data_IF_010596778366
#
_entry.id   IF_010596778366
#
_cell.length_a   1.000
_cell.length_b   1.000
_cell.length_c   1.000
_cell.angle_alpha   90.00
_cell.angle_beta   90.00
_cell.angle_gamma   90.00
#
_symmetry.space_group_name_H-M   'P 1'
#
loop_
_entity.id
_entity.type
_entity.pdbx_description
1 polymer ?
#
# COMPACT_ATOMS: atom_id res chain seq x y z
N UNK A 1 -38.69 0.52 -86.43
CA UNK A 1 -37.79 1.60 -85.79
C UNK A 1 -36.70 0.85 -85.35
N UNK A 2 -35.90 0.58 -85.28
CA UNK A 2 -34.19 0.67 -84.35
C UNK A 2 -34.33 1.57 -82.93
N UNK A 3 -34.17 1.01 -81.99
CA UNK A 3 -32.65 1.55 -81.53
C UNK A 3 -32.89 0.39 -80.00
N UNK A 4 -31.45 0.23 -79.97
CA UNK A 4 -31.17 -0.86 -78.40
C UNK A 4 -31.34 0.34 -77.08
N UNK A 5 -30.39 -0.43 -76.39
CA UNK A 5 -30.01 -1.76 -75.26
C UNK A 5 -29.98 -1.63 -73.85
N UNK A 6 -29.69 -2.95 -73.37
CA UNK A 6 -28.45 -2.41 -72.22
C UNK A 6 -28.73 -3.24 -70.87
N UNK A 7 -28.48 -4.36 -70.47
CA UNK A 7 -27.69 -4.71 -69.17
C UNK A 7 -27.00 -4.03 -67.84
N UNK A 8 -26.33 -4.75 -67.34
CA UNK A 8 -26.50 -5.99 -66.19
C UNK A 8 -26.65 -5.91 -64.71
N UNK A 9 -26.10 -7.19 -64.16
CA UNK A 9 -25.18 -7.88 -63.28
C UNK A 9 -25.69 -7.78 -61.55
N UNK A 10 -25.47 -8.62 -61.01
CA UNK A 10 -25.23 -9.04 -59.89
C UNK A 10 -25.85 -9.97 -59.18
N UNK A 11 -25.45 -11.86 -59.17
CA UNK A 11 -24.87 -12.38 -58.21
C UNK A 11 -25.13 -12.61 -56.65
N UNK A 12 -25.77 -14.10 -56.30
CA UNK A 12 -25.74 -14.55 -55.26
C UNK A 12 -24.78 -14.98 -54.61
N UNK A 13 -24.35 -14.21 -53.03
CA UNK A 13 -23.22 -14.86 -52.45
C UNK A 13 -23.78 -14.51 -50.88
N UNK A 14 -23.59 -15.46 -49.77
CA UNK A 14 -24.49 -15.85 -48.65
C UNK A 14 -23.70 -15.02 -47.62
N UNK A 15 -24.82 -15.34 -46.50
CA UNK A 15 -24.32 -14.55 -45.23
C UNK A 15 -22.99 -15.59 -44.36
N UNK A 16 -22.33 -14.42 -43.87
CA UNK A 16 -20.71 -15.01 -43.61
C UNK A 16 -21.03 -15.73 -41.97
N UNK A 17 -20.78 -17.09 -41.84
CA UNK A 17 -21.44 -17.73 -40.51
C UNK A 17 -20.04 -17.71 -39.85
N UNK A 18 -20.10 -16.93 -38.19
CA UNK A 18 -18.70 -16.81 -37.75
C UNK A 18 -18.38 -18.22 -36.88
N UNK A 19 -17.44 -18.37 -36.89
CA UNK A 19 -16.95 -19.73 -35.91
C UNK A 19 -16.69 -19.79 -34.93
N UNK A 20 -17.23 -20.45 -33.89
CA UNK A 20 -17.19 -21.10 -32.69
C UNK A 20 -16.10 -20.41 -31.63
N UNK A 21 -16.06 -19.94 -30.37
CA UNK A 21 -15.70 -19.63 -29.00
C UNK A 21 -14.64 -20.89 -28.80
N UNK A 22 -13.38 -20.60 -29.23
CA UNK A 22 -12.25 -21.87 -28.17
C UNK A 22 -12.12 -21.30 -26.79
N UNK A 23 -12.91 -22.06 -25.87
CA UNK A 23 -12.49 -22.34 -24.41
C UNK A 23 -11.21 -22.47 -24.38
N UNK A 24 -10.02 -22.01 -24.01
CA UNK A 24 -9.08 -22.74 -23.06
C UNK A 24 -9.48 -22.24 -21.67
N UNK A 25 -9.05 -23.89 -21.00
CA UNK A 25 -9.11 -23.64 -19.39
C UNK A 25 -7.72 -23.08 -19.03
N UNK A 26 -8.29 -21.51 -18.43
CA UNK A 26 -7.04 -20.88 -17.56
C UNK A 26 -6.98 -22.01 -16.30
N UNK A 27 -6.17 -22.31 -16.00
CA UNK A 27 -6.05 -23.28 -14.40
C UNK A 27 -5.86 -22.11 -13.38
N UNK A 28 -6.71 -22.16 -12.51
CA UNK A 28 -7.07 -21.07 -11.70
C UNK A 28 -5.65 -20.86 -10.80
N UNK A 29 -4.72 -19.77 -10.75
CA UNK A 29 -3.74 -19.39 -9.98
C UNK A 29 -4.68 -18.76 -8.73
N UNK A 30 -4.24 -19.71 -7.57
CA UNK A 30 -5.03 -19.30 -6.54
C UNK A 30 -3.79 -18.07 -5.92
N UNK A 31 -4.11 -17.07 -6.29
CA UNK A 31 -3.38 -15.78 -5.73
C UNK A 31 -3.89 -15.98 -4.61
N UNK A 32 -3.28 -16.43 -3.15
CA UNK A 32 -3.42 -16.18 -1.86
C UNK A 32 -2.94 -14.63 -1.73
N UNK A 33 -3.49 -13.45 -1.82
CA UNK A 33 -3.06 -12.35 -1.56
C UNK A 33 -3.46 -12.25 0.66
N UNK A 34 -2.27 -12.45 1.10
CA UNK A 34 -2.13 -12.37 2.67
C UNK A 34 -2.73 -11.12 2.48
N UNK A 35 -3.72 -10.78 2.58
CA UNK A 35 -3.64 -8.88 2.75
C UNK A 35 -2.92 -8.90 4.21
N UNK A 36 -1.76 -8.26 3.63
CA UNK A 36 -1.31 -7.51 4.89
C UNK A 36 -2.05 -6.10 5.27
N UNK A 37 -1.78 -6.21 7.16
CA UNK A 37 -2.64 -4.87 7.53
C UNK A 37 -1.20 -4.35 7.89
N UNK A 38 -1.20 -3.00 7.64
CA UNK A 38 -0.46 -1.48 8.11
C UNK A 38 -0.49 -0.87 9.43
N UNK A 39 0.57 -0.23 9.66
CA UNK A 39 -0.08 0.98 10.83
C UNK A 39 1.27 1.87 10.43
N UNK A 40 1.35 2.91 9.95
CA UNK A 40 1.98 4.00 9.04
C UNK A 40 2.21 5.23 10.06
N UNK A 41 3.02 5.29 10.76
CA UNK A 41 3.32 6.61 11.66
C UNK A 41 3.78 7.45 10.63
N UNK A 42 3.54 8.83 11.15
CA UNK A 42 4.14 9.90 10.27
C UNK A 42 4.95 10.98 11.36
N UNK A 43 5.63 12.11 11.26
CA UNK A 43 6.18 12.58 12.01
C UNK A 43 6.00 14.17 11.29
N UNK A 44 5.28 14.95 12.07
CA UNK A 44 4.78 16.36 11.27
C UNK A 44 5.71 17.03 10.62
N UNK A 45 6.26 17.62 9.80
CA UNK A 45 7.10 18.39 9.37
C UNK A 45 7.10 20.23 9.99
N UNK A 46 7.04 20.77 10.95
CA UNK A 46 6.91 21.90 11.97
C UNK A 46 8.88 22.33 12.04
N UNK A 47 8.21 23.96 12.16
CA UNK A 47 9.56 24.67 12.33
C UNK A 47 10.34 24.35 13.45
N UNK A 48 9.67 24.07 14.66
CA UNK A 48 10.27 24.10 15.94
C UNK A 48 10.29 22.08 16.68
N UNK A 49 9.89 21.81 15.52
CA UNK A 49 10.68 20.11 15.77
C UNK A 49 11.82 19.70 15.58
N UNK A 50 12.15 18.95 16.84
CA UNK A 50 13.17 18.40 17.27
C UNK A 50 13.43 16.27 17.14
N UNK A 51 13.99 16.43 16.24
CA UNK A 51 13.79 14.78 16.11
C UNK A 51 15.08 14.34 15.66
N UNK A 52 14.80 13.04 16.47
CA UNK A 52 16.44 12.26 16.02
C UNK A 52 15.85 10.91 15.36
N UNK A 53 16.38 10.52 14.02
CA UNK A 53 16.00 9.84 13.26
C UNK A 53 16.79 8.82 12.85
N UNK A 54 17.90 8.95 13.66
CA UNK A 54 18.75 7.76 13.85
C UNK A 54 18.44 7.00 15.36
N UNK A 55 18.36 7.06 16.25
CA UNK A 55 17.60 7.09 17.62
C UNK A 55 16.22 5.99 17.23
N UNK A 56 15.17 7.03 16.27
CA UNK A 56 14.14 6.22 15.68
C UNK A 56 14.52 5.13 14.74
N UNK A 57 15.26 4.65 14.46
CA UNK A 57 15.59 3.26 13.13
C UNK A 57 16.26 2.66 14.19
N UNK A 58 17.71 2.75 15.06
CA UNK A 58 18.42 2.43 15.89
C UNK A 58 18.03 1.80 17.20
N UNK A 59 16.88 2.47 18.10
CA UNK A 59 16.08 1.77 19.04
C UNK A 59 14.86 1.78 19.05
N UNK A 60 14.16 2.53 18.38
CA UNK A 60 12.53 2.73 18.95
C UNK A 60 12.14 1.58 18.30
N UNK A 61 12.73 1.47 16.39
CA UNK A 61 11.83 0.66 15.35
C UNK A 61 12.38 -0.93 16.28
N UNK A 62 13.53 -1.49 16.81
CA UNK A 62 14.15 -2.87 17.07
C UNK A 62 13.45 -3.01 18.46
N UNK A 63 12.98 -1.45 19.30
CA UNK A 63 12.22 -1.87 20.47
C UNK A 63 10.56 -2.48 19.92
N UNK A 64 9.98 -1.71 19.12
CA UNK A 64 8.23 -1.98 18.64
C UNK A 64 8.56 -3.77 18.01
N UNK A 65 9.88 -4.35 17.19
CA UNK A 65 9.91 -5.70 16.49
C UNK A 65 10.25 -6.56 18.28
N UNK A 66 10.62 -6.14 18.62
CA UNK A 66 11.14 -7.07 20.20
C UNK A 66 9.62 -7.29 21.13
N UNK A 67 9.11 -5.74 21.44
CA UNK A 67 7.92 -6.35 22.21
C UNK A 67 6.63 -6.47 21.64
N UNK A 68 6.24 -6.62 19.98
CA UNK A 68 5.08 -6.51 19.35
C UNK A 68 5.32 -7.63 18.63
N UNK A 69 6.51 -8.23 18.16
CA UNK A 69 6.69 -9.35 17.25
C UNK A 69 5.68 -10.64 17.70
N UNK A 70 5.54 -10.69 19.07
CA UNK A 70 4.77 -11.59 19.16
C UNK A 70 3.19 -11.69 19.20
N UNK A 71 2.83 -10.45 19.07
CA UNK A 71 1.11 -9.89 18.85
C UNK A 71 1.34 -9.82 16.91
N UNK A 72 2.44 -9.96 16.11
CA UNK A 72 2.17 -10.19 14.92
C UNK A 72 2.84 -9.59 14.05
N UNK A 73 3.52 -8.55 14.65
CA UNK A 73 4.46 -7.60 13.91
C UNK A 73 5.63 -8.46 12.74
N UNK A 74 5.64 -8.43 11.49
CA UNK A 74 6.08 -9.33 10.13
C UNK A 74 7.36 -8.54 10.24
N UNK A 75 7.48 -7.28 9.63
CA UNK A 75 8.42 -6.46 9.30
C UNK A 75 7.97 -5.04 10.12
N UNK A 76 9.48 -3.68 9.26
CA UNK A 76 8.92 -2.65 9.88
C UNK A 76 10.13 -1.89 8.31
N UNK A 77 9.94 -0.35 7.60
CA UNK A 77 10.26 0.26 7.37
C UNK A 77 10.20 1.58 7.81
N UNK A 78 11.57 2.44 7.80
CA UNK A 78 11.71 3.68 8.40
C UNK A 78 11.71 4.89 7.39
N UNK A 79 11.76 5.48 6.93
CA UNK A 79 11.86 6.24 5.62
C UNK A 79 11.63 8.34 6.17
N UNK A 80 13.03 8.85 5.89
CA UNK A 80 12.94 10.23 6.37
C UNK A 80 12.50 11.01 4.98
N UNK A 81 11.74 11.73 5.02
CA UNK A 81 11.18 12.52 3.95
C UNK A 81 12.01 13.64 3.09
N UNK A 82 12.31 13.84 2.10
CA UNK A 82 13.02 15.20 1.76
C UNK A 82 11.67 16.23 1.20
N UNK A 83 12.10 16.96 0.33
CA UNK A 83 10.67 18.16 -0.11
C UNK A 83 10.62 17.40 -1.49
N UNK A 84 9.44 18.02 -1.71
CA UNK A 84 8.94 17.58 -2.99
C UNK A 84 9.28 18.08 -4.29
N UNK A 85 9.16 17.17 -5.39
CA UNK A 85 9.86 17.53 -6.24
C UNK A 85 9.78 18.52 -6.96
N UNK A 86 8.72 19.39 -6.83
CA UNK A 86 8.33 20.80 -7.04
C UNK A 86 9.41 21.58 -6.06
N UNK A 87 10.05 21.05 -4.86
CA UNK A 87 10.80 22.05 -3.90
C UNK A 87 10.09 22.58 -2.81
N UNK A 88 8.67 21.91 -2.88
CA UNK A 88 7.56 22.23 -1.64
C UNK A 88 8.43 21.25 -0.64
N UNK A 89 8.25 22.00 0.99
CA UNK A 89 8.75 21.50 2.13
C UNK A 89 7.39 20.40 2.16
N UNK A 90 7.99 18.84 2.31
CA UNK A 90 7.32 17.54 2.96
C UNK A 90 6.42 17.89 3.83
N UNK A 91 4.93 17.56 3.88
CA UNK A 91 4.30 17.83 5.29
C UNK A 91 4.48 16.75 6.76
N UNK A 92 5.73 15.66 6.68
CA UNK A 92 6.29 15.11 7.00
C UNK A 92 7.84 15.26 6.97
N UNK A 93 8.46 14.54 8.08
CA UNK A 93 9.87 15.11 8.25
C UNK A 93 10.43 13.45 8.09
N UNK A 94 9.43 12.41 8.47
CA UNK A 94 10.07 10.78 8.82
C UNK A 94 8.61 10.38 8.94
N UNK A 95 8.70 8.75 8.89
CA UNK A 95 8.03 7.87 9.53
C UNK A 95 7.98 6.02 9.57
N UNK A 96 7.41 5.95 9.86
CA UNK A 96 7.52 4.20 9.32
C UNK A 96 6.24 3.50 8.66
N UNK A 97 6.60 2.52 7.95
CA UNK A 97 5.75 1.44 7.72
C UNK A 97 5.84 0.05 8.62
N UNK A 98 4.63 0.22 10.16
CA UNK A 98 4.91 -1.26 10.33
C UNK A 98 4.15 -2.53 9.56
N UNK A 99 4.57 -3.46 9.37
CA UNK A 99 3.27 -4.59 8.82
C UNK A 99 3.27 -5.80 9.47
N UNK A 100 2.11 -5.97 9.78
CA UNK A 100 1.16 -6.64 10.64
C UNK A 100 0.27 -8.19 10.06
N UNK A 101 0.18 -9.01 11.24
CA UNK A 101 -0.55 -9.82 10.65
C UNK A 101 -1.84 -10.17 9.98
N UNK A 102 -2.91 -8.87 10.69
CA UNK A 102 -4.16 -8.17 10.66
C UNK A 102 -4.67 -7.17 11.65
N UNK A 103 -5.35 -6.95 11.35
CA UNK A 103 -6.00 -5.20 12.75
C UNK A 103 -6.12 -6.15 13.55
N UNK A 104 -6.76 -7.11 14.14
CA UNK A 104 -7.04 -7.60 15.49
C UNK A 104 -5.64 -7.74 16.32
N UNK A 105 -4.89 -8.03 15.57
CA UNK A 105 -3.05 -8.07 16.18
C UNK A 105 -2.59 -6.52 16.46
N UNK A 106 -2.80 -5.29 16.30
CA UNK A 106 -2.58 -4.11 16.36
C UNK A 106 -3.22 -3.89 17.48
N UNK A 107 -4.79 -4.19 17.64
CA UNK A 107 -5.45 -3.96 18.86
C UNK A 107 -5.20 -4.95 20.30
N UNK A 108 -5.04 -5.49 19.97
CA UNK A 108 -3.91 -6.62 21.30
C UNK A 108 -2.70 -5.99 21.33
N UNK A 109 -2.15 -5.73 20.59
CA UNK A 109 -0.77 -5.06 20.68
C UNK A 109 -0.91 -3.03 21.84
N UNK A 110 -1.95 -2.67 21.20
CA UNK A 110 -2.42 -1.35 21.32
C UNK A 110 -2.91 -1.52 22.92
N UNK A 111 -3.56 -2.68 23.04
CA UNK A 111 -4.14 -2.88 24.34
C UNK A 111 -3.09 -3.35 25.59
N UNK A 112 -1.98 -3.82 25.12
CA UNK A 112 -1.50 -4.63 26.13
C UNK A 112 -0.46 -3.81 26.54
N UNK A 113 0.74 -4.50 28.09
CA UNK A 113 1.20 -4.02 29.13
C UNK A 113 2.39 -3.36 27.98
N UNK A 114 2.26 -3.50 27.05
CA UNK A 114 4.36 -2.90 26.50
C UNK A 114 4.26 -1.61 25.87
N UNK A 115 2.56 -1.16 25.88
CA UNK A 115 2.41 0.01 24.79
C UNK A 115 2.95 1.77 25.78
N UNK A 116 2.94 1.23 27.22
CA UNK A 116 3.50 2.59 27.75
C UNK A 116 4.82 2.67 27.79
N UNK A 117 5.65 1.45 27.20
CA UNK A 117 6.76 1.83 27.14
C UNK A 117 7.24 2.05 25.93
N UNK A 118 6.63 1.53 24.74
CA UNK A 118 6.82 2.19 23.61
C UNK A 118 6.18 3.69 23.37
N UNK A 119 4.98 4.10 23.39
CA UNK A 119 4.96 5.20 23.42
C UNK A 119 5.66 6.14 24.48
N UNK A 120 6.02 5.91 25.70
CA UNK A 120 7.16 6.83 26.22
C UNK A 120 8.41 6.97 25.76
N UNK A 121 8.99 5.93 24.99
CA UNK A 121 9.56 6.12 23.87
C UNK A 121 9.86 7.53 23.02
N UNK A 122 8.99 7.99 22.37
CA UNK A 122 8.60 8.70 21.92
C UNK A 122 9.63 10.09 21.95
N UNK A 123 9.48 10.30 23.21
CA UNK A 123 9.84 11.78 24.12
C UNK A 123 11.54 11.46 23.81
N UNK A 124 12.11 10.05 23.45
CA UNK A 124 13.50 10.11 23.55
C UNK A 124 14.33 11.09 22.10
N UNK A 125 13.35 11.17 20.93
CA UNK A 125 13.58 11.21 19.55
C UNK A 125 12.60 12.25 19.23
N UNK A 126 11.55 12.58 19.50
CA UNK A 126 10.72 13.73 18.76
C UNK A 126 10.20 14.73 20.40
N UNK A 127 9.68 15.67 19.96
CA UNK A 127 8.88 16.66 20.46
C UNK A 127 7.60 16.82 19.98
N UNK A 128 7.37 16.28 19.28
CA UNK A 128 5.49 15.86 18.18
C UNK A 128 5.31 14.72 18.27
N UNK A 129 4.12 14.90 17.90
CA UNK A 129 2.97 13.57 18.20
C UNK A 129 3.25 12.86 17.27
N UNK A 130 3.08 12.14 16.98
CA UNK A 130 2.62 11.21 15.39
C UNK A 130 1.17 11.06 14.96
N UNK A 131 1.43 11.26 13.78
CA UNK A 131 -0.22 10.35 13.16
C UNK A 131 -0.03 9.00 12.87
N UNK A 132 -1.36 8.20 13.34
CA UNK A 132 -1.62 6.89 12.73
C UNK A 132 -2.15 6.75 12.20
N UNK A 133 -1.93 5.82 11.13
CA UNK A 133 -2.77 5.63 9.57
C UNK A 133 -3.12 4.13 9.48
N UNK A 134 -3.91 3.47 9.62
CA UNK A 134 -4.49 2.15 9.81
C UNK A 134 -4.97 1.81 8.63
N UNK A 135 -4.24 0.03 8.04
CA UNK A 135 -4.94 0.44 6.58
C UNK A 135 -4.90 -1.30 5.91
N UNK A 136 -5.42 -1.44 5.47
CA UNK A 136 -5.06 -3.05 4.23
C UNK A 136 -3.73 -2.56 3.33
N UNK A 137 -3.19 -3.23 3.00
CA UNK A 137 -2.18 -3.51 1.82
C UNK A 137 -2.94 -3.95 0.42
N UNK A 138 -3.20 -3.11 -0.58
CA UNK A 138 -4.08 -3.83 -1.74
C UNK A 138 -2.54 -3.81 -2.75
N UNK A 139 -2.21 -5.31 -3.53
CA UNK A 139 -1.57 -5.28 -4.76
C UNK A 139 -2.39 -4.75 -5.87
#
# INVERSE_FOLDING_TARGET
MSVLPALPHHQLHTPYQNPTTVSSPQAAFKITVSMTFTVTVLFPNEPDAKYDFDYYVSKHMPLIQEKWGKYGVKSWSATQFTNGLDGSPSPYAFGSIVEWEDESQVKIAFAGPEVAEIMGDVANFSNKDAIFLLGKVAA
#
